data_IF_740666309363
#
_entry.id   IF_740666309363
#
_cell.length_a   1.000
_cell.length_b   1.000
_cell.length_c   1.000
_cell.angle_alpha   90.00
_cell.angle_beta   90.00
_cell.angle_gamma   90.00
#
_symmetry.space_group_name_H-M   'P 1'
#
loop_
_entity.id
_entity.type
_entity.pdbx_description
1 polymer ?
#
# COMPACT_ATOMS: atom_id res chain seq x y z
N UNK A 1 23.08 -18.95 -39.44
CA UNK A 1 22.54 -19.73 -38.33
C UNK A 1 22.49 -18.79 -37.50
N UNK A 2 21.18 -17.98 -37.45
CA UNK A 2 21.09 -16.85 -36.55
C UNK A 2 19.79 -17.30 -35.41
N UNK A 3 20.13 -17.62 -34.32
CA UNK A 3 18.83 -17.64 -33.53
C UNK A 3 18.58 -16.39 -32.67
N UNK A 4 17.65 -15.63 -33.32
CA UNK A 4 16.89 -14.62 -32.65
C UNK A 4 16.29 -14.92 -31.32
N UNK A 5 16.88 -15.27 -30.16
CA UNK A 5 16.14 -15.00 -29.44
C UNK A 5 14.96 -14.15 -29.00
N UNK A 6 14.15 -14.48 -29.86
CA UNK A 6 12.77 -13.23 -28.80
C UNK A 6 12.62 -13.40 -27.29
N UNK A 7 13.11 -12.73 -26.58
CA UNK A 7 12.53 -11.86 -25.49
C UNK A 7 11.01 -11.86 -25.68
N UNK A 8 10.34 -12.62 -25.01
CA UNK A 8 9.33 -12.99 -24.73
C UNK A 8 8.70 -11.59 -23.75
N UNK A 9 7.76 -11.15 -23.65
CA UNK A 9 7.76 -10.16 -22.60
C UNK A 9 7.13 -10.63 -21.52
N UNK A 10 8.20 -10.77 -20.51
CA UNK A 10 7.91 -11.34 -19.13
C UNK A 10 6.79 -10.56 -18.42
N UNK A 11 5.72 -10.90 -18.70
CA UNK A 11 4.16 -10.05 -18.03
C UNK A 11 5.09 -10.03 -16.10
N UNK A 12 5.13 -9.43 -15.44
CA UNK A 12 5.30 -9.21 -14.46
C UNK A 12 3.30 -9.77 -13.88
N UNK A 13 2.81 -10.44 -14.27
CA UNK A 13 1.68 -11.25 -13.13
C UNK A 13 1.82 -11.11 -11.86
N UNK A 14 1.79 -9.37 -11.42
CA UNK A 14 1.59 -9.60 -10.06
C UNK A 14 0.21 -10.48 -9.67
N UNK A 15 -0.35 -11.72 -9.91
CA UNK A 15 -1.45 -12.35 -9.26
C UNK A 15 -1.07 -12.39 -7.62
N UNK A 16 -1.12 -11.25 -7.11
CA UNK A 16 -1.59 -11.58 -5.86
C UNK A 16 -2.53 -12.41 -5.37
N UNK A 17 -2.18 -12.83 -4.76
CA UNK A 17 -3.62 -14.25 -4.48
C UNK A 17 -3.92 -12.91 -3.24
N UNK A 18 -5.39 -12.55 -3.39
CA UNK A 18 -6.29 -11.36 -2.75
C UNK A 18 -6.99 -12.43 -1.69
N UNK A 19 -5.96 -12.58 -0.45
CA UNK A 19 -6.93 -13.63 0.99
C UNK A 19 -7.38 -12.30 1.45
N UNK A 20 -8.93 -12.60 1.32
CA UNK A 20 -10.06 -11.51 1.67
C UNK A 20 -10.21 -12.04 3.02
N UNK A 21 -8.90 -11.54 4.01
CA UNK A 21 -8.66 -11.82 5.47
C UNK A 21 -9.83 -10.94 6.01
N UNK A 22 -11.64 -10.61 5.62
CA UNK A 22 -12.17 -9.87 6.75
C UNK A 22 -12.11 -11.28 7.93
N UNK A 23 -11.19 -10.62 8.82
CA UNK A 23 -11.36 -10.33 10.40
C UNK A 23 -12.36 -10.81 10.84
N UNK A 24 -12.77 -12.30 11.33
CA UNK A 24 -13.81 -12.61 11.68
C UNK A 24 -14.12 -12.02 13.35
N UNK A 25 -14.65 -11.09 13.74
CA UNK A 25 -14.70 -11.08 15.33
C UNK A 25 -15.44 -12.41 15.70
N UNK A 26 -14.80 -13.02 16.84
CA UNK A 26 -15.17 -14.30 17.39
C UNK A 26 -15.30 -13.45 18.64
N UNK A 27 -16.44 -12.81 18.63
CA UNK A 27 -16.88 -12.37 20.18
C UNK A 27 -18.73 -12.22 20.00
N UNK A 28 -19.56 -13.05 21.14
CA UNK A 28 -20.70 -13.08 21.25
C UNK A 28 -20.88 -11.77 22.10
N UNK A 29 -21.61 -10.50 21.49
CA UNK A 29 -22.33 -9.56 22.04
C UNK A 29 -22.81 -8.83 20.91
N UNK A 30 -23.95 -7.77 20.93
CA UNK A 30 -24.94 -6.98 20.12
C UNK A 30 -24.44 -6.07 20.01
N UNK A 31 -23.29 -5.57 18.88
CA UNK A 31 -22.80 -4.76 18.45
C UNK A 31 -21.93 -4.39 17.08
N UNK A 32 -22.32 -5.62 16.22
CA UNK A 32 -21.12 -5.25 15.00
C UNK A 32 -21.00 -4.14 14.97
N UNK A 33 -19.88 -3.55 14.37
CA UNK A 33 -19.38 -2.00 14.08
C UNK A 33 -20.75 -1.84 12.62
N UNK A 34 -20.93 -1.13 12.71
CA UNK A 34 -21.83 -0.19 11.67
C UNK A 34 -21.15 -0.21 10.24
N UNK A 35 -19.73 -0.03 10.38
CA UNK A 35 -18.55 -0.28 8.75
C UNK A 35 -18.69 -1.17 8.19
N UNK A 36 -18.71 -1.00 6.95
CA UNK A 36 -18.98 -1.72 5.82
C UNK A 36 -18.08 -1.65 4.67
N UNK A 37 -17.36 -2.58 3.55
CA UNK A 37 -16.65 -2.17 2.87
C UNK A 37 -17.23 -2.28 1.47
N UNK A 38 -16.71 -1.66 0.51
CA UNK A 38 -16.91 -1.08 -1.00
C UNK A 38 -15.63 -1.14 -1.72
N UNK A 39 -15.76 -1.05 -3.04
CA UNK A 39 -14.81 -0.90 -4.01
C UNK A 39 -15.02 0.24 -5.22
N UNK A 40 -13.66 0.29 -5.55
CA UNK A 40 -13.73 1.41 -6.96
C UNK A 40 -12.75 0.03 -8.11
N UNK A 41 -13.23 -0.21 -8.99
CA UNK A 41 -11.99 -1.13 -9.90
C UNK A 41 -12.34 -0.16 -11.32
N UNK A 42 -10.74 0.39 -11.62
CA UNK A 42 -10.68 0.59 -13.27
C UNK A 42 -9.53 -0.30 -13.49
N UNK A 43 -9.13 -0.26 -14.37
CA UNK A 43 -8.14 -0.89 -15.44
C UNK A 43 -8.71 -0.28 -16.79
N UNK A 44 -7.44 -0.48 -17.66
CA UNK A 44 -6.75 -0.15 -19.02
C UNK A 44 -5.44 -0.68 -19.10
N UNK A 45 -4.97 -1.00 -20.51
CA UNK A 45 -3.99 -1.44 -20.93
C UNK A 45 -3.63 -0.70 -22.32
N UNK A 46 -2.53 -0.47 -22.51
CA UNK A 46 -2.33 0.36 -23.85
C UNK A 46 -3.04 1.49 -24.25
N UNK A 47 -2.97 2.39 -23.10
CA UNK A 47 -3.04 3.42 -23.47
C UNK A 47 -2.34 4.57 -24.20
N UNK A 48 -2.69 4.64 -24.60
CA UNK A 48 -1.62 5.94 -26.05
C UNK A 48 -1.13 6.69 -25.69
N UNK A 49 0.33 6.96 -24.81
CA UNK A 49 0.97 7.97 -24.42
C UNK A 49 1.24 9.20 -25.33
N UNK A 50 2.38 8.78 -26.33
CA UNK A 50 2.71 9.43 -27.46
C UNK A 50 3.11 8.65 -28.92
N UNK A 51 4.06 9.09 -30.14
CA UNK A 51 4.04 8.02 -30.77
C UNK A 51 5.33 9.06 -31.19
N UNK A 52 6.84 8.06 -31.58
CA UNK A 52 7.98 8.74 -32.38
C UNK A 52 7.54 8.89 -33.81
N UNK A 53 8.40 9.53 -34.48
CA UNK A 53 8.63 9.92 -35.90
C UNK A 53 8.26 8.43 -36.48
N UNK A 54 9.28 7.66 -36.21
CA UNK A 54 9.39 5.98 -36.40
C UNK A 54 8.04 5.49 -36.46
N UNK A 55 7.33 5.68 -35.96
CA UNK A 55 6.09 5.06 -35.42
C UNK A 55 6.05 4.41 -33.75
N UNK A 56 7.28 4.04 -33.37
CA UNK A 56 6.99 3.61 -32.09
C UNK A 56 6.14 4.00 -31.00
N UNK A 57 5.41 3.63 -30.59
CA UNK A 57 4.18 3.87 -29.51
C UNK A 57 4.51 3.69 -28.00
N UNK A 58 4.51 4.43 -27.21
CA UNK A 58 4.37 4.98 -26.16
C UNK A 58 3.11 4.96 -25.62
N UNK A 59 2.70 3.59 -24.45
CA UNK A 59 1.43 3.07 -23.63
C UNK A 59 1.74 3.13 -22.36
N UNK A 60 0.33 3.01 -21.88
CA UNK A 60 0.39 2.77 -20.32
C UNK A 60 -0.58 1.70 -19.94
N UNK A 61 -0.13 0.92 -19.03
CA UNK A 61 -0.96 0.09 -18.59
C UNK A 61 -1.17 0.23 -16.85
N UNK A 62 -2.77 0.49 -17.00
CA UNK A 62 -3.24 1.26 -15.40
C UNK A 62 -3.97 0.60 -14.72
N UNK A 63 -4.05 0.61 -13.52
CA UNK A 63 -4.92 -0.12 -12.65
C UNK A 63 -5.06 0.92 -11.01
N UNK A 64 -6.17 0.43 -11.10
CA UNK A 64 -6.72 1.44 -9.92
C UNK A 64 -8.04 0.64 -8.94
N UNK A 65 -7.24 -0.22 -7.78
CA UNK A 65 -8.11 -0.59 -6.87
C UNK A 65 -8.25 0.11 -5.74
N UNK A 66 -9.23 0.55 -5.31
CA UNK A 66 -9.75 1.29 -3.84
C UNK A 66 -10.60 0.75 -3.20
N UNK A 67 -10.43 -0.02 -1.91
CA UNK A 67 -11.39 -0.92 -1.19
C UNK A 67 -11.56 0.54 -0.09
N UNK A 68 -12.50 0.76 0.52
CA UNK A 68 -12.52 2.18 1.08
C UNK A 68 -13.99 1.95 2.39
N UNK A 69 -14.12 1.88 3.14
CA UNK A 69 -14.98 2.19 4.71
C UNK A 69 -15.65 2.96 4.25
N UNK A 70 -17.36 1.99 4.62
CA UNK A 70 -19.02 2.67 4.51
C UNK A 70 -19.49 2.97 5.96
N UNK A 71 -20.40 4.12 6.36
CA UNK A 71 -21.13 3.95 7.61
C UNK A 71 -20.37 4.78 8.52
N UNK A 72 -18.85 5.62 8.71
CA UNK A 72 -18.72 6.14 9.42
C UNK A 72 -17.81 7.32 8.33
N UNK A 73 -18.74 8.28 8.41
CA UNK A 73 -18.27 9.71 7.74
C UNK A 73 -16.69 9.92 7.92
N UNK A 74 -16.27 9.82 9.62
CA UNK A 74 -15.21 10.77 10.07
C UNK A 74 -14.24 9.84 9.32
N UNK A 75 -14.41 8.42 9.42
CA UNK A 75 -13.05 7.86 8.88
C UNK A 75 -13.18 7.42 7.41
N UNK A 76 -14.07 7.58 6.79
CA UNK A 76 -13.85 7.46 5.17
C UNK A 76 -13.38 8.73 4.87
N UNK A 77 -13.68 10.19 5.59
CA UNK A 77 -13.06 11.33 4.94
C UNK A 77 -11.48 11.23 5.41
N UNK A 78 -11.13 11.14 6.31
CA UNK A 78 -9.80 11.17 6.53
C UNK A 78 -9.09 9.87 5.37
N UNK A 79 -9.99 8.66 5.50
CA UNK A 79 -9.18 7.47 4.73
C UNK A 79 -8.61 8.16 3.19
N UNK A 80 -10.00 8.34 2.68
CA UNK A 80 -9.74 8.78 1.33
C UNK A 80 -8.36 10.40 1.53
N UNK A 81 -8.88 11.26 2.10
CA UNK A 81 -8.29 12.56 2.50
C UNK A 81 -6.35 11.96 2.52
N UNK A 82 -5.87 11.24 3.60
CA UNK A 82 -4.84 11.07 3.34
C UNK A 82 -4.31 9.76 2.54
N UNK A 83 -5.12 8.95 1.68
CA UNK A 83 -4.63 7.62 1.00
C UNK A 83 -4.56 8.56 -0.81
N UNK A 84 -5.77 9.06 -1.27
CA UNK A 84 -6.25 9.91 -2.49
C UNK A 84 -5.76 11.63 -2.40
N UNK A 85 -6.02 11.91 -1.59
CA UNK A 85 -5.85 13.46 -1.31
C UNK A 85 -7.04 13.76 -0.70
N UNK A 86 -6.85 15.11 -0.52
CA UNK A 86 -8.00 16.11 -0.14
C UNK A 86 -9.05 16.30 -0.98
N UNK A 87 -8.46 16.65 -2.21
CA UNK A 87 -9.34 16.95 -3.45
C UNK A 87 -10.32 15.91 -4.06
N UNK A 88 -10.29 14.53 -3.21
CA UNK A 88 -10.77 13.53 -3.44
C UNK A 88 -12.19 13.18 -2.63
N UNK A 89 -11.64 14.18 -1.31
CA UNK A 89 -13.17 13.78 -0.34
C UNK A 89 -14.20 14.31 -0.84
N UNK A 90 -15.90 14.15 -0.55
CA UNK A 90 -16.87 14.37 -0.71
C UNK A 90 -17.17 13.92 -1.96
N UNK A 91 -15.82 13.76 -2.71
CA UNK A 91 -16.76 12.81 -4.20
C UNK A 91 -17.33 11.68 -4.30
N UNK A 92 -18.53 11.16 -5.24
CA UNK A 92 -18.94 9.99 -5.40
C UNK A 92 -17.78 8.73 -5.91
N UNK A 93 -18.34 7.61 -5.62
CA UNK A 93 -17.15 6.73 -6.57
C UNK A 93 -17.17 6.83 -7.85
N UNK A 94 -17.82 7.10 -8.45
CA UNK A 94 -18.08 7.34 -10.26
C UNK A 94 -16.71 8.36 -10.39
N UNK A 95 -17.21 9.61 -9.77
CA UNK A 95 -15.86 10.87 -9.59
C UNK A 95 -14.66 10.72 -9.00
N UNK A 96 -15.05 9.77 -8.14
CA UNK A 96 -13.23 9.44 -7.74
C UNK A 96 -12.23 8.33 -8.77
N UNK A 97 -13.50 7.87 -9.34
CA UNK A 97 -12.69 6.96 -10.59
C UNK A 97 -12.51 7.70 -11.46
N UNK A 98 -13.27 8.19 -11.89
CA UNK A 98 -12.87 9.11 -13.19
C UNK A 98 -11.64 10.52 -13.15
N UNK A 99 -12.06 10.81 -12.03
CA UNK A 99 -10.69 12.15 -11.46
C UNK A 99 -9.25 11.59 -11.27
N UNK A 100 -9.20 10.34 -11.37
CA UNK A 100 -8.01 9.34 -10.83
C UNK A 100 -7.54 8.94 -11.90
N UNK A 101 -8.14 8.24 -12.47
CA UNK A 101 -7.97 7.91 -14.23
C UNK A 101 -7.02 9.30 -15.16
N UNK A 102 -8.20 10.18 -14.98
CA UNK A 102 -8.06 11.27 -16.08
C UNK A 102 -6.73 12.08 -15.31
N UNK A 103 -6.28 12.06 -14.17
CA UNK A 103 -4.87 12.51 -13.21
C UNK A 103 -4.12 11.68 -13.45
N UNK A 104 -3.97 10.32 -13.73
CA UNK A 104 -2.77 9.49 -13.97
C UNK A 104 -2.40 9.35 -15.37
N UNK A 105 -3.36 9.29 -16.20
CA UNK A 105 -3.37 9.63 -17.95
C UNK A 105 -2.48 10.67 -18.23
N UNK A 106 -2.98 12.15 -17.55
CA UNK A 106 -2.33 13.31 -17.95
C UNK A 106 -1.21 13.49 -17.37
N UNK A 107 -0.89 13.34 -16.22
CA UNK A 107 0.50 12.65 -15.90
C UNK A 107 1.44 11.90 -16.64
N UNK A 108 1.11 10.81 -17.05
CA UNK A 108 1.88 9.95 -17.94
C UNK A 108 1.54 10.23 -19.20
N UNK A 109 0.94 11.35 -19.89
CA UNK A 109 0.65 11.76 -20.88
C UNK A 109 2.15 13.48 -21.07
N UNK A 110 1.67 14.15 -19.87
CA UNK A 110 3.08 14.89 -20.52
C UNK A 110 4.27 14.89 -20.22
N UNK A 111 4.38 13.65 -19.63
CA UNK A 111 5.94 13.24 -19.85
C UNK A 111 6.41 12.97 -21.59
N UNK A 112 5.43 12.46 -22.31
CA UNK A 112 5.43 12.18 -23.63
C UNK A 112 5.29 13.62 -24.38
N UNK A 113 4.77 14.66 -23.84
CA UNK A 113 4.51 15.75 -24.67
C UNK A 113 5.72 16.33 -25.72
N UNK A 114 6.64 16.07 -25.44
CA UNK A 114 7.69 16.66 -25.92
C UNK A 114 8.87 16.11 -26.13
N UNK A 115 8.54 14.64 -26.42
CA UNK A 115 9.58 13.74 -26.25
C UNK A 115 10.00 13.30 -28.11
N UNK A 116 11.15 13.11 -28.00
CA UNK A 116 11.99 12.87 -29.10
C UNK A 116 12.14 11.21 -29.14
N UNK A 117 12.36 10.99 -30.75
CA UNK A 117 12.73 9.56 -31.23
C UNK A 117 14.29 9.21 -30.03
N UNK A 118 14.82 10.35 -29.55
CA UNK A 118 16.08 9.49 -28.57
C UNK A 118 15.45 9.14 -27.48
N UNK A 119 14.59 9.87 -26.71
CA UNK A 119 13.87 9.41 -25.63
C UNK A 119 12.97 7.90 -25.76
N UNK A 120 12.25 8.13 -26.84
CA UNK A 120 11.45 6.82 -27.41
C UNK A 120 12.05 5.83 -27.16
N UNK A 121 13.88 5.75 -27.75
CA UNK A 121 14.52 4.57 -27.74
C UNK A 121 15.31 4.29 -26.63
N UNK A 122 15.22 5.34 -25.81
CA UNK A 122 15.99 5.36 -24.01
C UNK A 122 14.70 4.64 -23.32
N UNK A 123 13.50 4.76 -23.69
CA UNK A 123 12.67 4.70 -22.26
C UNK A 123 12.21 2.99 -23.29
N UNK A 124 11.63 2.54 -21.98
CA UNK A 124 11.13 1.05 -22.98
C UNK A 124 9.80 2.07 -23.17
N UNK A 125 8.98 1.65 -24.20
CA UNK A 125 7.56 2.36 -24.37
C UNK A 125 6.53 2.11 -23.68
N UNK A 126 6.25 0.79 -23.09
CA UNK A 126 5.39 0.16 -21.98
C UNK A 126 5.76 0.97 -20.75
N UNK A 127 4.41 1.72 -20.17
CA UNK A 127 4.96 1.95 -18.70
C UNK A 127 3.65 1.54 -18.27
N UNK A 128 3.49 1.19 -16.78
CA UNK A 128 2.74 0.62 -15.94
C UNK A 128 2.33 1.58 -14.87
N UNK A 129 1.57 1.59 -14.37
CA UNK A 129 0.93 2.42 -12.95
C UNK A 129 0.02 1.91 -12.15
N UNK A 130 0.20 1.16 -11.28
CA UNK A 130 -0.53 0.74 -10.60
C UNK A 130 -0.79 0.85 -8.84
N UNK A 131 -2.58 1.16 -8.56
CA UNK A 131 -2.30 1.44 -7.15
C UNK A 131 -3.68 0.41 -6.61
N UNK A 132 -3.80 0.09 -5.29
CA UNK A 132 -4.11 -1.44 -4.88
C UNK A 132 -4.11 -1.09 -3.45
N UNK A 133 -5.88 -1.11 -2.92
CA UNK A 133 -5.77 -1.79 -2.16
C UNK A 133 -5.84 -2.99 -1.55
N UNK A 134 -4.67 -3.52 -0.87
CA UNK A 134 -4.97 -4.94 -0.92
C UNK A 134 -5.51 -6.16 0.24
N UNK A 135 -5.55 -4.75 1.92
CA UNK A 135 -6.03 -5.46 2.92
C UNK A 135 -6.21 -4.41 3.79
N UNK A 136 -8.05 -4.45 4.21
CA UNK A 136 -8.77 -3.85 5.10
C UNK A 136 -8.99 -4.38 6.03
N UNK A 137 -8.92 -4.13 7.69
CA UNK A 137 -9.39 -4.84 8.66
C UNK A 137 -10.32 -3.58 9.50
N UNK A 138 -11.66 -4.20 9.93
CA UNK A 138 -12.46 -3.21 10.49
C UNK A 138 -12.89 -3.89 11.57
N UNK A 139 -12.29 -2.81 13.23
CA UNK A 139 -12.34 -3.87 13.94
C UNK A 139 -13.39 -2.43 14.89
N UNK A 140 -13.94 -2.46 15.92
CA UNK A 140 -14.99 -1.80 16.49
C UNK A 140 -14.21 -0.36 17.18
N UNK A 141 -13.13 -0.74 17.24
CA UNK A 141 -12.17 0.93 17.57
C UNK A 141 -11.55 1.71 16.37
N UNK A 142 -11.30 0.54 15.09
CA UNK A 142 -9.78 1.04 14.36
C UNK A 142 -10.68 0.61 13.22
N UNK A 143 -10.32 1.28 12.04
CA UNK A 143 -10.22 0.92 10.75
C UNK A 143 -8.52 0.54 10.14
N UNK A 144 -8.04 -0.53 10.15
CA UNK A 144 -6.47 -0.68 9.20
C UNK A 144 -6.96 -0.74 7.92
N UNK A 145 -5.76 -0.28 6.99
CA UNK A 145 -5.79 -0.46 5.42
C UNK A 145 -3.92 -0.73 5.42
N UNK A 146 -4.18 -1.29 4.55
CA UNK A 146 -2.91 -1.82 2.99
C UNK A 146 -3.14 -1.31 2.36
N UNK A 147 -2.28 -0.40 1.32
CA UNK A 147 -2.79 -0.07 -0.16
C UNK A 147 -0.99 -0.72 -0.57
N UNK A 148 -0.90 -0.96 -2.21
CA UNK A 148 0.41 -0.71 -2.57
C UNK A 148 0.35 0.25 -3.76
N UNK A 149 1.62 0.83 -4.36
CA UNK A 149 2.17 1.49 -5.23
C UNK A 149 3.03 0.92 -6.54
N UNK A 150 2.82 0.64 -7.41
CA UNK A 150 3.75 0.02 -8.18
C UNK A 150 3.94 1.06 -9.71
N UNK A 151 4.92 1.40 -9.94
CA UNK A 151 5.15 2.55 -10.97
C UNK A 151 6.31 1.91 -11.65
N UNK A 152 6.20 1.57 -13.28
CA UNK A 152 7.20 1.16 -14.22
C UNK A 152 6.82 1.84 -15.34
N UNK A 153 8.46 2.95 -15.62
CA UNK A 153 8.29 4.11 -16.52
C UNK A 153 9.39 3.71 -17.68
N UNK A 154 10.04 2.46 -17.15
CA UNK A 154 11.45 2.19 -18.18
C UNK A 154 12.45 2.03 -17.28
N UNK A 155 13.75 1.66 -17.80
CA UNK A 155 14.83 1.72 -16.69
C UNK A 155 15.14 -0.15 -16.88
N UNK A 156 15.88 -0.43 -15.63
CA UNK A 156 16.38 -1.87 -15.12
C UNK A 156 15.15 -2.59 -14.24
N UNK A 157 13.86 -2.00 -13.08
CA UNK A 157 12.99 -2.08 -12.55
C UNK A 157 12.14 -1.05 -12.28
N UNK A 158 11.10 -1.37 -11.90
CA UNK A 158 10.24 -0.37 -11.05
C UNK A 158 9.83 -0.60 -9.99
N UNK A 159 9.45 1.17 -9.38
CA UNK A 159 9.43 1.23 -8.26
C UNK A 159 7.72 0.38 -7.45
N UNK A 160 7.99 0.09 -6.39
CA UNK A 160 7.09 -0.81 -5.74
C UNK A 160 6.89 -0.18 -3.91
N UNK A 161 5.43 0.19 -3.67
CA UNK A 161 5.75 -0.02 -2.37
C UNK A 161 4.26 -0.30 -1.45
N UNK A 162 4.45 -0.68 -0.21
CA UNK A 162 3.39 -0.95 0.48
C UNK A 162 3.53 0.23 1.73
N UNK A 163 2.21 0.57 1.73
CA UNK A 163 1.49 1.87 2.98
C UNK A 163 0.51 1.30 3.61
N UNK A 164 0.81 0.86 5.24
CA UNK A 164 -0.07 1.15 5.93
C UNK A 164 -0.77 1.97 6.62
N UNK A 165 -1.63 2.49 7.09
CA UNK A 165 -2.80 3.33 7.90
C UNK A 165 -3.42 2.92 8.56
N UNK A 166 -3.95 3.34 10.03
CA UNK A 166 -4.49 3.11 10.91
C UNK A 166 -5.58 4.28 11.41
N UNK A 167 -6.97 4.05 11.71
CA UNK A 167 -8.03 4.96 11.69
C UNK A 167 -8.50 4.67 12.88
N UNK A 168 -8.58 5.53 14.04
CA UNK A 168 -9.94 5.31 14.93
C UNK A 168 -11.21 5.54 14.50
N UNK A 169 -12.04 4.58 14.77
CA UNK A 169 -13.55 4.83 14.59
C UNK A 169 -14.51 5.67 15.20
N UNK A 170 -13.83 6.25 16.57
CA UNK A 170 -14.75 7.23 17.74
C UNK A 170 -14.36 9.21 16.53
N UNK A 171 -13.36 8.91 16.22
CA UNK A 171 -12.57 10.54 16.00
C UNK A 171 -12.22 10.61 14.51
N UNK A 172 -12.19 9.65 13.75
CA UNK A 172 -11.71 9.00 12.18
C UNK A 172 -10.31 9.74 11.93
N UNK A 173 -9.58 10.01 13.35
CA UNK A 173 -7.70 10.44 13.00
C UNK A 173 -7.36 9.05 12.58
N UNK A 174 -6.24 9.51 11.81
CA UNK A 174 -4.86 8.59 11.95
C UNK A 174 -4.19 8.45 13.29
N UNK A 175 -3.76 7.21 13.69
CA UNK A 175 -3.39 6.65 14.86
C UNK A 175 -2.17 6.38 14.72
N UNK A 176 -0.91 6.86 15.14
CA UNK A 176 0.40 6.67 15.07
C UNK A 176 0.75 5.73 16.42
N UNK A 177 2.15 5.52 15.91
CA UNK A 177 2.89 5.05 17.11
C UNK A 177 3.19 5.71 18.29
N UNK A 178 3.15 7.39 18.06
CA UNK A 178 2.81 7.79 19.58
C UNK A 178 1.49 7.43 20.15
N UNK A 179 0.48 7.25 19.90
CA UNK A 179 -0.49 7.36 20.18
C UNK A 179 -1.08 6.25 21.13
N UNK A 180 0.03 4.92 20.66
CA UNK A 180 -0.22 3.55 21.11
C UNK A 180 1.04 2.99 21.90
N UNK A 181 2.33 3.82 21.76
CA UNK A 181 3.34 3.18 23.01
C UNK A 181 3.70 4.80 23.53
N UNK A 182 4.45 4.31 24.71
CA UNK A 182 4.61 4.64 25.57
C UNK A 182 6.20 5.83 25.28
N UNK A 183 6.41 6.73 25.88
CA UNK A 183 8.05 7.31 25.41
C UNK A 183 9.15 6.45 25.67
N UNK A 184 10.02 7.10 24.65
CA UNK A 184 11.24 6.03 24.64
C UNK A 184 11.11 4.45 24.22
N UNK A 185 10.05 3.91 23.56
CA UNK A 185 9.32 2.49 22.88
C UNK A 185 10.65 2.22 22.13
N UNK A 186 11.36 3.31 21.56
CA UNK A 186 11.95 3.21 20.13
C UNK A 186 12.43 1.73 19.88
N UNK A 187 13.66 1.57 21.00
CA UNK A 187 14.62 0.18 21.03
C UNK A 187 13.93 -0.72 21.25
N UNK A 188 13.03 -0.82 21.91
CA UNK A 188 12.62 -1.80 22.79
C UNK A 188 11.42 -2.53 21.32
N UNK A 189 10.44 -1.91 20.57
CA UNK A 189 9.92 -2.25 19.56
C UNK A 189 10.71 -2.66 18.54
N UNK A 190 11.65 -2.21 18.36
CA UNK A 190 12.52 -2.76 17.21
C UNK A 190 13.32 -4.03 17.94
N UNK A 191 13.56 -4.36 18.90
CA UNK A 191 13.66 -5.47 19.16
C UNK A 191 12.58 -6.59 18.70
N UNK A 192 11.58 -5.86 19.08
CA UNK A 192 10.02 -6.96 18.83
C UNK A 192 10.14 -7.12 17.49
N UNK A 193 10.18 -5.93 16.71
CA UNK A 193 10.43 -5.94 15.70
C UNK A 193 10.92 -6.88 14.72
N UNK A 194 12.19 -7.15 15.03
CA UNK A 194 13.73 -8.05 14.69
C UNK A 194 13.19 -9.62 15.48
N UNK A 195 12.81 -9.66 16.71
CA UNK A 195 12.23 -11.39 17.33
C UNK A 195 11.24 -11.74 16.76
N UNK A 196 10.10 -11.39 16.29
CA UNK A 196 9.09 -11.56 15.65
C UNK A 196 9.62 -11.57 14.24
N UNK A 197 10.49 -10.97 13.57
CA UNK A 197 10.71 -11.31 12.16
C UNK A 197 10.72 -12.86 12.02
N UNK A 198 10.45 -13.41 10.23
CA UNK A 198 10.99 -14.87 10.36
C UNK A 198 12.55 -14.83 10.16
N UNK A 199 13.17 -16.14 10.27
CA UNK A 199 14.48 -16.06 10.16
C UNK A 199 15.13 -16.17 8.19
N UNK A 200 14.45 -16.37 7.61
CA UNK A 200 14.98 -16.21 6.44
C UNK A 200 15.09 -14.68 5.74
N UNK A 201 13.41 -14.02 6.21
CA UNK A 201 13.74 -12.75 5.90
C UNK A 201 14.57 -11.86 6.62
N UNK A 202 15.00 -12.18 8.04
CA UNK A 202 16.66 -11.45 8.93
C UNK A 202 17.39 -12.10 8.04
N UNK A 203 18.12 -12.70 7.56
CA UNK A 203 18.93 -13.13 7.04
C UNK A 203 18.91 -12.20 5.00
N UNK A 204 18.05 -11.49 4.78
CA UNK A 204 17.71 -11.13 3.75
C UNK A 204 18.66 -9.16 4.24
N UNK A 205 18.49 -8.76 5.19
CA UNK A 205 18.86 -7.81 6.20
C UNK A 205 20.19 -6.55 5.42
N UNK A 206 20.15 -5.72 5.83
CA UNK A 206 21.44 -5.01 5.28
C UNK A 206 22.22 -5.13 6.51
N UNK A 207 21.26 -5.10 7.67
CA UNK A 207 22.03 -4.73 9.44
C UNK A 207 20.81 -5.29 10.01
N UNK A 208 20.44 -5.86 11.54
CA UNK A 208 19.81 -5.91 12.47
C UNK A 208 19.01 -4.83 12.93
N UNK A 209 18.87 -3.08 12.03
CA UNK A 209 18.38 -2.73 12.19
C UNK A 209 16.93 -2.00 11.43
N UNK A 210 16.11 -2.09 12.49
CA UNK A 210 14.38 -2.00 12.14
C UNK A 210 13.84 -1.15 12.99
N UNK A 211 14.71 -0.21 12.85
CA UNK A 211 14.09 1.36 13.43
C UNK A 211 12.26 1.30 13.16
N UNK A 212 11.06 1.24 14.03
CA UNK A 212 9.92 1.23 14.09
C UNK A 212 9.45 2.84 12.62
N UNK A 213 9.12 2.78 11.50
CA UNK A 213 9.02 3.80 10.26
C UNK A 213 7.95 3.85 10.48
N UNK A 214 6.97 3.93 11.20
CA UNK A 214 5.52 4.35 10.81
C UNK A 214 4.44 3.70 10.11
N UNK A 215 5.40 2.81 9.24
CA UNK A 215 4.15 1.95 8.62
C UNK A 215 4.05 0.53 9.14
N UNK A 216 2.97 0.34 9.71
CA UNK A 216 2.42 -0.51 10.43
C UNK A 216 0.80 -0.33 10.16
N UNK A 217 0.37 -1.87 10.35
CA UNK A 217 -1.22 -1.94 10.31
C UNK A 217 -1.92 -2.29 11.59
N UNK A 218 -2.51 -2.62 12.09
CA UNK A 218 -3.19 -3.05 13.30
C UNK A 218 -4.27 -4.25 13.20
N UNK A 219 -4.55 -5.08 13.22
CA UNK A 219 -5.25 -5.98 13.67
C UNK A 219 -5.78 -6.31 14.99
N UNK A 220 -6.86 -7.35 15.34
CA UNK A 220 -7.37 -8.11 16.01
C UNK A 220 -6.12 -9.02 17.12
N UNK A 221 -5.21 -9.11 16.41
CA UNK A 221 -4.41 -10.11 17.09
C UNK A 221 -2.85 -9.64 17.01
N UNK A 222 -2.60 -8.47 16.36
CA UNK A 222 -1.34 -7.65 16.93
C UNK A 222 -1.03 -6.73 15.67
N UNK A 223 0.22 -6.47 15.62
CA UNK A 223 0.36 -5.31 14.67
C UNK A 223 1.45 -5.69 13.23
N UNK A 224 0.93 -5.80 12.27
CA UNK A 224 2.57 -5.77 11.49
C UNK A 224 3.11 -4.63 11.08
N UNK A 225 4.33 -4.49 10.77
CA UNK A 225 5.31 -3.12 10.76
C UNK A 225 5.50 -3.96 9.03
N UNK A 226 5.64 -3.25 8.48
CA UNK A 226 5.85 -2.93 6.34
C UNK A 226 7.27 -2.04 6.25
N UNK A 227 8.27 -2.62 5.96
CA UNK A 227 9.60 -2.10 5.43
C UNK A 227 9.71 -2.13 4.05
N UNK A 228 10.05 -1.29 3.07
CA UNK A 228 9.97 -1.00 1.77
C UNK A 228 10.90 -1.43 1.25
N UNK A 229 11.30 -1.38 -0.39
CA UNK A 229 12.39 -2.07 -0.91
C UNK A 229 13.53 -1.22 -0.55
N UNK A 230 15.02 -1.14 0.13
CA UNK A 230 15.38 -0.25 0.43
C UNK A 230 15.74 0.18 2.10
N UNK A 231 14.24 0.13 2.70
CA UNK A 231 14.55 0.60 3.84
C UNK A 231 16.07 -0.33 4.91
N UNK A 232 15.37 -1.72 4.68
CA UNK A 232 16.02 -2.49 5.81
C UNK A 232 17.02 -3.77 4.64
N UNK A 233 16.78 -3.92 3.98
CA UNK A 233 16.83 -5.08 3.01
C UNK A 233 17.06 -4.37 1.14
N UNK A 234 17.63 -5.44 0.61
CA UNK A 234 17.79 -5.41 -0.88
C UNK A 234 16.34 -5.06 -1.59
N UNK A 235 16.32 -4.39 -2.88
CA UNK A 235 15.15 -4.62 -3.73
C UNK A 235 15.19 -5.85 -4.31
N UNK A 236 16.08 -7.21 -4.17
CA UNK A 236 15.23 -8.08 -4.20
C UNK A 236 14.55 -8.84 -3.08
N UNK A 237 14.70 -8.71 -2.27
CA UNK A 237 13.72 -8.74 -1.04
C UNK A 237 12.09 -8.48 -1.17
N UNK A 238 12.13 -7.53 -2.03
CA UNK A 238 10.45 -7.14 -2.08
C UNK A 238 10.36 -5.92 -0.66
N UNK A 239 8.97 -5.91 0.16
CA UNK A 239 8.46 -5.18 0.96
C UNK A 239 8.84 -6.74 2.24
N UNK A 240 9.43 -6.10 2.98
CA UNK A 240 9.81 -7.04 4.24
C UNK A 240 8.96 -6.84 5.40
N UNK A 241 8.36 -7.52 6.08
CA UNK A 241 7.19 -7.51 7.29
C UNK A 241 7.24 -8.13 8.23
N UNK A 242 6.92 -8.02 9.43
CA UNK A 242 7.18 -8.40 10.86
C UNK A 242 5.72 -8.83 11.57
N UNK A 243 5.08 -9.73 11.96
CA UNK A 243 3.50 -9.59 12.85
C UNK A 243 4.38 -9.81 14.32
N UNK A 244 3.87 -8.36 15.41
CA UNK A 244 4.00 -8.48 16.54
C UNK A 244 3.08 -8.93 17.18
N UNK A 245 2.24 -10.05 18.02
CA UNK A 245 1.35 -10.21 18.89
C UNK A 245 1.40 -9.56 19.77
N UNK A 246 0.27 -8.85 19.80
CA UNK A 246 -0.51 -7.91 21.29
C UNK A 246 0.43 -8.04 22.76
N UNK A 247 0.64 -9.45 22.76
CA UNK A 247 1.38 -10.21 24.60
C UNK A 247 2.73 -9.96 23.95
N UNK A 248 3.35 -9.53 23.48
CA UNK A 248 4.66 -9.10 23.04
C UNK A 248 4.96 -7.94 23.37
N UNK A 249 3.95 -6.93 22.97
CA UNK A 249 4.30 -5.52 23.30
C UNK A 249 3.22 -4.85 24.67
N UNK A 250 3.50 -5.67 25.57
CA UNK A 250 2.92 -5.26 27.26
C UNK A 250 3.13 -4.45 27.62
N UNK A 251 5.10 -4.08 27.38
CA UNK A 251 5.52 -3.14 28.36
C UNK A 251 5.39 -1.91 27.41
N UNK A 252 5.28 -1.83 26.13
CA UNK A 252 5.39 -1.09 25.02
C UNK A 252 4.24 0.54 25.18
N UNK A 253 3.14 -0.75 25.55
CA UNK A 253 1.48 -0.31 25.10
C UNK A 253 1.54 0.82 26.49
N UNK A 254 1.11 2.23 25.80
CA UNK A 254 0.56 3.10 26.65
C UNK A 254 -0.45 3.41 27.59
N UNK A 255 -0.62 3.32 28.47
CA UNK A 255 -1.92 3.27 29.46
C UNK A 255 -3.17 3.82 28.77
N UNK A 256 -4.47 3.43 28.84
CA UNK A 256 -5.59 4.23 28.42
C UNK A 256 -5.39 4.63 26.95
N UNK A 257 -4.40 3.77 25.90
CA UNK A 257 -4.90 4.07 24.51
C UNK A 257 -5.74 2.80 23.93
N UNK A 258 -5.74 2.97 22.88
CA UNK A 258 -6.33 1.82 22.03
C UNK A 258 -5.84 0.46 21.86
N UNK A 259 -4.50 0.86 21.92
CA UNK A 259 -3.82 -0.59 22.47
C UNK A 259 -3.36 -1.55 23.49
N UNK A 260 -4.10 -0.74 24.72
CA UNK A 260 -4.31 -1.34 25.90
C UNK A 260 -5.61 -2.50 26.28
N UNK A 261 -6.57 -2.57 24.80
CA UNK A 261 -7.84 -3.18 25.09
C UNK A 261 -7.42 -5.02 24.29
N UNK A 262 -6.33 -4.63 23.70
CA UNK A 262 -5.49 -5.70 23.46
C UNK A 262 -4.92 -6.95 24.12
N UNK A 263 -4.55 -6.43 24.82
CA UNK A 263 -3.64 -7.05 25.89
C UNK A 263 -4.09 -8.08 26.71
#
# INVERSE_FOLDING_TARGET
MNIRLKLGSLGLALLGSFIFLGCKSNGNSDGKSAITLDSIVDKDSAILLGQSSKGDTATLDYEFHFIYPKGNVRVLTNYIATILGREYVGLSPQEIRAKYRTNTVAAAKEEYKDADDEYFAHTKPQRINVFSVDTVCVEDKFVSVRYSRSIYEGGAHGYHEDIALNFDTKTGKQITESDLFISGYQEKLEQKILECMDKDTREMLFSEQTEPNGNFMLTDKGIYYYFNPYEVGPYAAGVISSFIPWNELTELIKPYSLGESYL
#
